data_IF_775530941154
#
_entry.id   IF_775530941154
#
_cell.length_a   1.000
_cell.length_b   1.000
_cell.length_c   1.000
_cell.angle_alpha   90.00
_cell.angle_beta   90.00
_cell.angle_gamma   90.00
#
_symmetry.space_group_name_H-M   'P 1'
#
loop_
_entity.id
_entity.type
_entity.pdbx_description
1 polymer ?
#
# COMPACT_ATOMS: atom_id res chain seq x y z
N UNK A 1 -13.46 32.95 8.54
CA UNK A 1 -13.25 31.36 8.43
C UNK A 1 -11.59 30.90 7.43
N UNK A 2 -10.61 29.84 7.51
CA UNK A 2 -10.22 29.19 6.56
C UNK A 2 -10.51 27.70 6.90
N UNK A 3 -11.04 27.00 5.77
CA UNK A 3 -10.82 25.76 6.58
C UNK A 3 -9.48 24.85 6.44
N UNK A 4 -9.02 24.25 7.37
CA UNK A 4 -8.39 22.87 7.64
C UNK A 4 -8.53 21.90 8.08
N UNK A 5 -9.47 20.93 7.48
CA UNK A 5 -10.49 19.88 8.03
C UNK A 5 -8.71 18.41 8.05
N UNK A 6 -8.19 18.47 9.10
CA UNK A 6 -7.65 17.28 9.72
C UNK A 6 -7.61 16.15 8.75
N UNK A 7 -6.30 15.94 8.59
CA UNK A 7 -5.60 14.75 8.23
C UNK A 7 -5.71 14.07 9.31
N UNK A 8 -6.35 12.93 8.96
CA UNK A 8 -6.95 11.82 10.33
C UNK A 8 -5.06 10.97 10.67
N UNK A 9 -4.24 11.67 11.10
CA UNK A 9 -3.01 10.70 11.86
C UNK A 9 -3.65 9.69 12.98
N UNK A 10 -4.33 8.65 12.07
CA UNK A 10 -4.67 7.44 13.16
C UNK A 10 -4.16 6.24 12.08
N UNK A 11 -2.75 5.91 12.56
CA UNK A 11 -2.55 4.54 12.29
C UNK A 11 -1.31 4.16 13.38
N UNK A 12 -1.49 3.49 14.40
CA UNK A 12 -0.42 2.84 15.33
C UNK A 12 -1.20 2.07 15.52
N UNK A 13 -1.10 0.29 15.84
CA UNK A 13 -1.46 -0.67 16.47
C UNK A 13 0.08 -1.51 16.90
N UNK A 14 0.56 -0.99 17.53
CA UNK A 14 1.27 -2.00 18.82
C UNK A 14 1.96 -1.23 19.72
N UNK A 15 1.13 -1.56 21.07
CA UNK A 15 1.70 -1.27 22.10
C UNK A 15 3.49 -1.82 22.34
N UNK A 16 4.41 -1.31 22.63
CA UNK A 16 5.47 -1.62 22.83
C UNK A 16 6.59 -1.72 21.65
N UNK A 17 7.41 -0.49 21.79
CA UNK A 17 8.60 -0.47 21.46
C UNK A 17 9.23 -0.49 19.82
N UNK A 18 9.19 0.92 18.93
CA UNK A 18 9.68 0.90 18.15
C UNK A 18 9.08 0.57 16.75
N UNK A 19 9.12 2.03 15.69
CA UNK A 19 8.60 1.24 14.56
C UNK A 19 9.92 0.53 13.77
N UNK A 20 9.94 -0.58 14.05
CA UNK A 20 11.14 -1.39 12.96
C UNK A 20 10.27 -1.18 11.79
N UNK A 21 10.36 -0.41 10.48
CA UNK A 21 10.35 -0.92 9.53
C UNK A 21 11.62 -0.42 8.60
N UNK A 22 12.21 -1.72 8.74
CA UNK A 22 13.34 -2.51 8.01
C UNK A 22 13.27 -3.14 6.91
N UNK A 23 12.11 -3.48 6.86
CA UNK A 23 12.25 -4.21 5.25
C UNK A 23 10.82 -3.88 4.92
N UNK A 24 11.06 -3.49 3.76
CA UNK A 24 10.05 -2.67 2.63
C UNK A 24 9.69 -4.01 1.79
N UNK A 25 8.70 -4.09 1.49
CA UNK A 25 8.61 -4.98 -0.02
C UNK A 25 7.28 -4.44 -0.90
N UNK A 26 7.32 -4.80 -2.10
CA UNK A 26 6.82 -4.15 -3.53
C UNK A 26 6.26 -5.27 -3.76
N UNK A 27 5.05 -5.46 -3.81
CA UNK A 27 4.26 -6.73 -4.18
C UNK A 27 3.15 -6.38 -5.63
N UNK A 28 3.59 -6.42 -6.61
CA UNK A 28 2.79 -6.54 -7.70
C UNK A 28 1.64 -7.78 -8.17
N UNK A 29 0.46 -7.30 -8.20
CA UNK A 29 -0.31 -8.35 -8.34
C UNK A 29 -1.11 -7.76 -9.91
N UNK A 30 -1.02 -9.08 -10.51
CA UNK A 30 -1.34 -9.65 -11.97
C UNK A 30 -0.33 -8.40 -13.03
N UNK A 31 -0.54 -8.79 -14.12
CA UNK A 31 0.65 -8.38 -15.41
C UNK A 31 1.10 -7.38 -14.95
N UNK A 32 -0.18 -5.87 -14.77
CA UNK A 32 0.23 -4.34 -15.22
C UNK A 32 1.07 -4.17 -13.45
N UNK A 33 0.51 -4.66 -12.73
CA UNK A 33 1.02 -4.01 -11.17
C UNK A 33 2.65 -4.55 -11.16
N UNK A 34 2.61 -6.09 -11.52
CA UNK A 34 4.41 -6.53 -11.92
C UNK A 34 4.79 -5.50 -12.91
N UNK A 35 4.28 -5.42 -14.30
CA UNK A 35 5.57 -4.58 -14.83
C UNK A 35 5.47 -2.81 -13.82
N UNK A 36 4.64 -2.77 -12.65
CA UNK A 36 4.98 -1.48 -12.74
C UNK A 36 5.95 -1.58 -11.01
N UNK A 37 5.63 -2.52 -10.66
CA UNK A 37 7.14 -2.85 -9.67
C UNK A 37 8.21 -2.84 -10.72
N UNK A 38 8.71 -3.48 -11.32
CA UNK A 38 9.78 -3.27 -12.40
C UNK A 38 10.07 -1.78 -12.85
N UNK A 39 9.20 -0.86 -12.98
CA UNK A 39 9.55 0.00 -13.38
C UNK A 39 9.93 1.36 -12.62
N UNK A 40 9.22 0.63 -11.46
CA UNK A 40 9.48 1.67 -10.20
C UNK A 40 10.73 1.16 -9.21
N UNK A 41 11.48 -0.02 -9.29
CA UNK A 41 12.42 -0.63 -8.92
C UNK A 41 13.58 0.17 -10.13
N UNK A 42 13.45 0.14 -11.22
CA UNK A 42 14.28 0.31 -12.35
C UNK A 42 14.84 2.24 -12.32
N UNK A 43 13.67 2.85 -11.58
CA UNK A 43 13.78 4.32 -11.22
C UNK A 43 14.53 4.78 -10.01
N UNK A 44 14.98 3.67 -8.96
CA UNK A 44 15.72 3.67 -8.12
C UNK A 44 14.92 4.57 -6.74
N UNK A 45 14.89 3.37 -6.24
CA UNK A 45 14.56 3.95 -4.26
C UNK A 45 15.78 3.88 -3.58
N UNK A 46 15.11 4.74 -2.28
CA UNK A 46 16.52 5.25 -1.50
C UNK A 46 17.12 4.31 -0.95
N UNK A 47 16.52 2.93 -0.45
CA UNK A 47 16.72 1.81 -0.14
C UNK A 47 16.07 0.39 -1.29
N UNK A 48 17.13 -0.18 -0.88
CA UNK A 48 17.04 -1.51 -1.55
C UNK A 48 15.81 -2.46 -0.72
N UNK A 49 14.60 -2.34 -1.68
CA UNK A 49 13.30 -3.40 -1.51
C UNK A 49 13.60 -4.64 -1.83
N UNK A 50 12.89 -5.45 -1.08
CA UNK A 50 12.18 -6.88 -1.22
C UNK A 50 11.01 -6.42 -2.97
N UNK A 51 11.24 -7.76 -3.24
CA UNK A 51 9.77 -7.35 -4.65
C UNK A 51 9.57 -8.71 -5.24
N UNK A 52 8.34 -9.00 -4.52
CA UNK A 52 7.52 -10.04 -5.15
C UNK A 52 6.38 -9.79 -6.20
N UNK A 53 6.34 -10.94 -6.84
CA UNK A 53 5.34 -10.48 -8.00
C UNK A 53 4.22 -11.51 -8.36
N UNK A 54 3.19 -11.62 -8.20
CA UNK A 54 1.94 -12.62 -7.90
C UNK A 54 1.09 -12.36 -9.12
N UNK A 55 1.51 -13.30 -10.48
CA UNK A 55 0.67 -13.24 -11.67
C UNK A 55 0.31 -14.72 -12.09
N UNK A 56 -0.63 -15.04 -12.94
CA UNK A 56 -0.75 -15.95 -13.47
C UNK A 56 0.61 -16.80 -14.44
N UNK A 57 0.91 -18.36 -14.52
CA UNK A 57 1.87 -18.63 -14.54
C UNK A 57 2.75 -18.39 -16.35
N UNK A 58 1.53 -18.62 -16.77
CA UNK A 58 1.66 -18.13 -18.75
C UNK A 58 2.60 -16.72 -18.65
N UNK A 59 2.29 -15.80 -18.06
CA UNK A 59 2.73 -14.81 -18.06
C UNK A 59 3.76 -13.94 -17.07
N UNK A 60 4.77 -15.26 -16.58
CA UNK A 60 5.82 -14.40 -16.31
C UNK A 60 6.33 -13.18 -16.58
N UNK A 61 7.26 -12.51 -15.64
CA UNK A 61 7.50 -10.88 -16.37
C UNK A 61 8.73 -11.37 -16.71
N UNK A 62 8.98 -10.88 -17.90
CA UNK A 62 10.40 -11.31 -18.10
C UNK A 62 11.30 -10.42 -17.75
N UNK A 63 12.13 -10.84 -16.67
CA UNK A 63 13.64 -10.25 -15.94
C UNK A 63 13.07 -9.32 -14.78
N UNK A 64 12.21 -9.45 -13.73
CA UNK A 64 12.36 -8.92 -13.01
C UNK A 64 13.00 -10.18 -11.51
N UNK A 65 14.02 -9.18 -10.68
CA UNK A 65 14.27 -9.84 -9.89
C UNK A 65 13.61 -9.99 -8.45
N UNK A 66 12.97 -10.60 -8.42
CA UNK A 66 12.29 -10.97 -6.76
C UNK A 66 11.33 -12.20 -7.10
N UNK A 67 10.71 -12.50 -5.76
CA UNK A 67 10.24 -13.74 -5.80
C UNK A 67 8.58 -14.04 -6.80
N UNK A 68 8.34 -14.73 -7.67
CA UNK A 68 7.13 -14.56 -8.42
C UNK A 68 6.65 -16.10 -7.48
N UNK A 69 5.12 -15.52 -7.84
CA UNK A 69 4.19 -16.76 -7.37
C UNK A 69 3.22 -16.53 -8.41
N UNK A 70 3.31 -17.76 -9.36
CA UNK A 70 2.41 -18.76 -10.13
C UNK A 70 1.22 -19.06 -9.69
N UNK A 71 0.21 -18.27 -10.43
CA UNK A 71 -1.15 -19.11 -9.90
C UNK A 71 -1.59 -19.85 -11.59
N UNK A 72 -2.19 -20.90 -11.10
CA UNK A 72 -3.01 -21.85 -12.62
C UNK A 72 -4.22 -21.06 -13.07
N UNK A 73 -4.33 -20.96 -14.49
CA UNK A 73 -5.46 -20.69 -15.19
C UNK A 73 -6.69 -20.91 -14.78
N UNK A 74 -6.54 -22.28 -14.87
CA UNK A 74 -7.12 -23.71 -15.31
C UNK A 74 -9.06 -22.99 -14.47
N UNK A 75 -8.45 -22.41 -13.33
CA UNK A 75 -9.45 -21.68 -12.22
C UNK A 75 -9.75 -20.36 -12.82
N UNK A 76 -9.72 -19.36 -13.40
CA UNK A 76 -9.67 -18.22 -14.06
C UNK A 76 -10.89 -18.40 -15.64
N UNK A 77 -10.06 -19.70 -16.11
CA UNK A 77 -10.93 -19.54 -17.94
C UNK A 77 -12.44 -19.80 -17.77
N UNK A 78 -12.74 -20.76 -16.72
CA UNK A 78 -14.34 -20.49 -16.37
C UNK A 78 -15.12 -19.73 -16.07
N UNK A 79 -14.62 -18.39 -15.85
CA UNK A 79 -15.49 -17.44 -15.47
C UNK A 79 -15.63 -16.16 -15.73
N UNK A 80 -16.47 -15.29 -16.33
CA UNK A 80 -16.34 -14.46 -16.79
C UNK A 80 -16.76 -13.10 -15.48
N UNK A 81 -16.39 -13.42 -14.03
CA UNK A 81 -17.03 -12.46 -13.22
C UNK A 81 -15.73 -12.63 -12.30
N UNK A 82 -14.38 -12.43 -12.51
CA UNK A 82 -13.67 -12.29 -11.41
C UNK A 82 -13.49 -11.82 -9.90
N UNK A 83 -14.08 -10.46 -10.25
CA UNK A 83 -14.51 -9.77 -8.98
C UNK A 83 -15.73 -10.67 -7.95
N UNK A 84 -15.99 -11.66 -8.55
CA UNK A 84 -16.75 -12.30 -7.48
C UNK A 84 -16.21 -13.67 -6.84
N UNK A 85 -14.69 -13.78 -7.35
CA UNK A 85 -14.38 -14.98 -6.20
C UNK A 85 -12.86 -14.84 -5.76
N UNK A 86 -12.61 -14.22 -5.06
CA UNK A 86 -11.85 -14.05 -4.11
C UNK A 86 -11.12 -15.90 -3.51
N UNK A 87 -12.17 -16.12 -3.40
CA UNK A 87 -12.33 -17.72 -3.33
C UNK A 87 -11.47 -18.55 -4.38
N UNK A 88 -11.46 -18.28 -5.09
CA UNK A 88 -10.41 -19.59 -5.88
C UNK A 88 -8.79 -18.84 -5.81
N UNK A 89 -8.27 -17.92 -4.78
CA UNK A 89 -6.97 -17.98 -4.68
C UNK A 89 -7.40 -18.56 -2.57
N UNK A 90 -8.55 -18.67 -2.25
CA UNK A 90 -7.93 -18.79 -0.59
C UNK A 90 -7.06 -20.04 -0.02
N UNK A 91 -7.37 -21.06 -1.28
CA UNK A 91 -6.38 -22.02 -1.10
C UNK A 91 -4.70 -21.62 -1.46
N UNK A 92 -4.69 -20.72 -1.91
CA UNK A 92 -3.26 -20.02 -2.03
C UNK A 92 -3.32 -19.34 -0.95
N UNK A 93 -3.58 -19.32 0.36
CA UNK A 93 -3.38 -17.97 1.49
C UNK A 93 -2.12 -18.54 2.51
N UNK A 94 -1.79 -19.59 2.43
CA UNK A 94 -1.10 -20.13 2.95
C UNK A 94 0.47 -19.64 2.76
N UNK A 95 0.35 -20.55 1.33
CA UNK A 95 1.63 -19.99 0.76
C UNK A 95 1.86 -18.51 0.31
N UNK A 96 1.24 -17.68 0.55
CA UNK A 96 1.13 -16.15 0.49
C UNK A 96 1.24 -15.55 1.85
N UNK A 97 1.29 -16.46 2.66
CA UNK A 97 1.48 -15.95 4.27
C UNK A 97 2.69 -16.18 4.23
N UNK A 98 3.15 -17.32 3.71
CA UNK A 98 4.95 -17.49 4.27
C UNK A 98 5.79 -16.17 3.16
N UNK A 99 5.37 -16.00 2.18
CA UNK A 99 5.89 -14.94 1.32
C UNK A 99 5.69 -13.86 2.41
N UNK A 100 5.09 -13.27 3.01
CA UNK A 100 5.49 -11.81 4.15
C UNK A 100 6.00 -12.09 5.66
N UNK A 101 6.50 -13.41 5.59
CA UNK A 101 6.89 -13.74 7.20
C UNK A 101 8.24 -12.95 7.73
N UNK A 102 8.58 -11.89 7.04
CA UNK A 102 9.58 -11.05 7.66
C UNK A 102 9.37 -9.55 7.14
N UNK A 103 7.91 -9.27 6.24
CA UNK A 103 7.78 -7.85 6.23
C UNK A 103 7.09 -6.86 7.14
N UNK A 104 8.06 -5.82 7.27
CA UNK A 104 7.27 -4.85 8.17
C UNK A 104 6.43 -3.80 7.28
N UNK A 105 6.67 -3.62 5.96
CA UNK A 105 5.22 -2.87 5.40
C UNK A 105 5.81 -3.61 3.74
N UNK A 106 4.13 -3.84 3.66
CA UNK A 106 3.87 -4.48 2.12
C UNK A 106 3.22 -3.48 1.07
N UNK A 107 3.81 -2.57 0.51
CA UNK A 107 3.49 -1.84 -0.81
C UNK A 107 2.86 -2.74 -1.90
N UNK A 108 1.78 -2.46 -2.38
CA UNK A 108 1.21 -3.08 -3.50
C UNK A 108 0.32 -2.06 -4.49
N UNK A 109 1.50 -3.07 -5.73
CA UNK A 109 0.85 -1.90 -7.03
C UNK A 109 -0.33 -2.95 -7.95
N UNK A 110 -1.15 -2.23 -8.66
CA UNK A 110 -2.22 -3.23 -8.75
C UNK A 110 -3.27 -2.10 -9.73
N UNK A 111 -3.06 -3.30 -10.78
CA UNK A 111 -4.34 -2.06 -11.99
C UNK A 111 -6.03 -2.93 -11.78
N UNK A 112 -6.75 -2.31 -11.30
CA UNK A 112 -8.38 -3.34 -10.90
C UNK A 112 -8.62 -3.02 -12.53
N UNK A 113 -9.66 -4.01 -12.44
CA UNK A 113 -10.53 -4.41 -13.80
C UNK A 113 -10.33 -5.25 -14.56
N UNK A 114 -8.81 -6.08 -14.33
CA UNK A 114 -8.57 -7.04 -14.90
C UNK A 114 -8.74 -8.76 -14.27
N UNK A 115 -8.31 -9.99 -14.20
CA UNK A 115 -8.71 -11.03 -13.95
C UNK A 115 -8.07 -11.44 -12.76
N UNK A 116 -6.72 -11.69 -13.06
CA UNK A 116 -5.43 -12.09 -11.96
C UNK A 116 -5.66 -10.90 -10.88
N UNK A 117 -4.82 -9.91 -11.25
CA UNK A 117 -4.92 -8.62 -10.63
C UNK A 117 -6.21 -8.13 -9.44
N UNK A 118 -6.65 -8.53 -9.77
CA UNK A 118 -8.37 -7.78 -9.12
C UNK A 118 -8.88 -8.94 -8.27
N UNK A 119 -9.09 -10.25 -8.69
CA UNK A 119 -9.04 -11.25 -7.46
C UNK A 119 -8.16 -11.59 -6.60
N UNK A 120 -6.78 -11.32 -7.09
CA UNK A 120 -5.53 -11.81 -5.81
C UNK A 120 -5.22 -10.61 -5.03
N UNK A 121 -5.29 -9.45 -5.50
CA UNK A 121 -5.10 -8.26 -4.52
C UNK A 121 -5.64 -8.05 -3.14
N UNK A 122 -7.23 -8.81 -2.75
CA UNK A 122 -7.40 -8.74 -2.07
C UNK A 122 -7.35 -10.04 -1.23
N UNK A 123 -6.80 -10.97 -1.68
CA UNK A 123 -5.95 -11.72 -0.87
C UNK A 123 -4.78 -12.13 -0.34
N UNK A 124 -3.99 -11.46 -1.05
CA UNK A 124 -2.48 -11.08 -0.69
C UNK A 124 -2.40 -9.54 0.30
N UNK A 125 -3.12 -9.01 0.35
CA UNK A 125 -3.43 -8.14 1.56
C UNK A 125 -3.95 -8.50 2.82
N UNK A 126 -4.54 -9.70 2.68
CA UNK A 126 -5.24 -10.64 3.90
C UNK A 126 -3.99 -11.52 3.98
N UNK A 127 -3.17 -11.99 3.56
CA UNK A 127 -1.91 -12.98 4.14
C UNK A 127 -0.50 -12.03 4.25
N UNK A 128 -0.78 -10.72 3.68
CA UNK A 128 0.26 -9.62 4.71
C UNK A 128 -0.07 -9.22 5.82
N UNK A 129 -1.50 -9.02 5.93
CA UNK A 129 -2.03 -8.91 7.50
C UNK A 129 -1.93 -10.14 8.36
N UNK A 130 -2.05 -10.76 8.09
CA UNK A 130 -1.76 -12.28 8.67
C UNK A 130 -0.57 -12.57 9.35
N UNK A 131 0.37 -11.93 8.36
CA UNK A 131 1.94 -11.98 8.66
C UNK A 131 2.18 -11.16 9.46
N UNK A 132 1.30 -10.30 9.57
CA UNK A 132 1.83 -8.80 11.01
C UNK A 132 2.22 -7.76 9.88
N UNK A 133 2.08 -7.43 8.51
CA UNK A 133 3.02 -6.66 7.55
C UNK A 133 1.45 -5.24 7.44
N UNK A 134 2.38 -4.04 7.86
CA UNK A 134 1.23 -3.17 7.59
C UNK A 134 1.15 -3.12 5.99
N UNK A 135 0.07 -2.78 5.07
CA UNK A 135 -0.33 -2.67 4.43
C UNK A 135 -0.51 -1.39 3.47
N UNK A 136 0.08 -1.00 1.79
CA UNK A 136 -0.82 0.55 1.59
C UNK A 136 -0.63 -0.17 0.44
N UNK A 137 -2.00 0.23 -0.47
CA UNK A 137 -2.46 -0.01 -1.74
C UNK A 137 -2.22 1.01 -2.80
N UNK A 138 -1.74 1.02 -3.95
CA UNK A 138 -2.00 1.87 -4.60
C UNK A 138 -2.55 1.00 -6.08
N UNK A 139 -4.11 1.25 -6.45
CA UNK A 139 -4.91 0.94 -6.83
C UNK A 139 -5.28 1.87 -8.04
N UNK A 140 -4.90 1.23 -9.50
CA UNK A 140 -5.30 1.96 -10.57
C UNK A 140 -6.74 1.39 -11.28
N UNK A 141 -7.89 2.26 -11.34
CA UNK A 141 -9.00 2.47 -12.17
C UNK A 141 -8.89 2.31 -13.50
N UNK A 142 -9.51 1.37 -13.83
CA UNK A 142 -9.44 1.50 -15.56
C UNK A 142 -9.90 3.09 -16.31
N UNK A 143 -9.93 2.99 -17.52
CA UNK A 143 -10.75 4.22 -18.73
C UNK A 143 -11.88 4.19 -18.10
N UNK A 144 -12.81 5.02 -17.54
CA UNK A 144 -14.26 4.74 -17.94
C UNK A 144 -14.72 4.51 -19.37
N UNK A 145 -13.82 4.56 -20.71
CA UNK A 145 -13.67 4.13 -21.67
C UNK A 145 -14.15 2.54 -21.78
N UNK A 146 -13.49 1.77 -21.07
CA UNK A 146 -13.02 0.30 -20.92
C UNK A 146 -14.40 -0.24 -19.47
N UNK A 147 -15.86 -0.03 -20.06
CA UNK A 147 -17.00 -0.14 -19.40
C UNK A 147 -17.07 -1.52 -18.44
N UNK A 148 -16.66 -2.57 -19.30
CA UNK A 148 -16.67 -4.01 -18.73
C UNK A 148 -15.54 -4.23 -17.25
N UNK A 149 -14.45 -3.20 -17.85
CA UNK A 149 -12.90 -3.22 -16.70
C UNK A 149 -13.69 -2.51 -15.91
N UNK A 150 -14.09 -0.98 -15.98
CA UNK A 150 -14.22 -0.03 -14.82
C UNK A 150 -15.82 -0.76 -14.37
N UNK A 151 -16.72 -1.20 -14.67
CA UNK A 151 -18.06 -1.52 -13.67
C UNK A 151 -17.20 -2.82 -12.93
N UNK A 152 -15.84 -3.50 -13.03
CA UNK A 152 -15.47 -4.90 -12.39
C UNK A 152 -14.58 -4.24 -11.30
N UNK A 153 -13.69 -3.02 -12.05
CA UNK A 153 -12.60 -2.69 -10.65
C UNK A 153 -13.83 -1.81 -9.67
N UNK A 154 -14.86 -1.26 -9.94
CA UNK A 154 -15.73 -0.32 -8.85
C UNK A 154 -15.82 -1.72 -7.50
N UNK A 155 -16.40 -2.75 -8.65
CA UNK A 155 -17.24 -3.79 -7.34
C UNK A 155 -15.86 -4.65 -6.10
N UNK A 156 -14.53 -4.76 -6.99
CA UNK A 156 -13.48 -5.21 -6.28
C UNK A 156 -12.82 -3.77 -5.47
N UNK A 157 -12.78 -2.50 -5.87
CA UNK A 157 -12.31 -2.02 -4.79
C UNK A 157 -13.23 -1.73 -3.53
N UNK A 158 -14.44 -2.10 -3.48
CA UNK A 158 -14.72 -2.31 -2.13
C UNK A 158 -14.11 -3.38 -1.39
N UNK A 159 -14.07 -4.51 -1.20
CA UNK A 159 -13.30 -5.51 -0.80
C UNK A 159 -11.80 -5.21 -0.70
N UNK A 160 -11.39 -4.90 -1.74
CA UNK A 160 -9.91 -4.81 -1.38
C UNK A 160 -9.66 -3.76 -0.14
N UNK A 161 -10.82 -2.63 -0.15
CA UNK A 161 -10.30 -1.57 1.10
C UNK A 161 -11.18 -2.19 2.05
N UNK A 162 -12.07 -3.36 2.37
CA UNK A 162 -12.04 -4.37 3.84
C UNK A 162 -10.30 -4.87 4.25
N UNK A 163 -10.00 -5.63 3.15
CA UNK A 163 -8.45 -6.14 3.60
C UNK A 163 -7.36 -5.09 3.52
N UNK A 164 -7.39 -4.19 2.85
CA UNK A 164 -6.42 -3.14 2.94
C UNK A 164 -6.88 -1.28 2.60
N UNK A 165 -7.28 -1.32 3.39
CA UNK A 165 -7.61 0.11 4.05
C UNK A 165 -7.12 1.40 3.97
N UNK A 166 -5.97 1.32 3.91
CA UNK A 166 -4.66 2.00 3.58
C UNK A 166 -4.10 2.22 1.72
N UNK A 167 -5.23 2.44 1.23
CA UNK A 167 -5.69 2.32 -0.46
C UNK A 167 -5.42 3.31 -1.23
N UNK A 168 -4.80 3.90 -1.40
CA UNK A 168 -4.85 4.98 -2.32
C UNK A 168 -5.10 4.90 -4.11
N UNK A 169 -6.42 5.23 -4.65
CA UNK A 169 -7.10 5.06 -5.78
C UNK A 169 -6.60 6.23 -6.70
N UNK A 170 -6.25 5.11 -7.71
CA UNK A 170 -5.61 6.38 -9.26
C UNK A 170 -6.74 6.10 -10.26
N UNK A 171 -6.64 7.25 -10.71
CA UNK A 171 -7.87 7.53 -12.03
C UNK A 171 -7.35 7.27 -13.78
N UNK A 172 -7.20 6.42 -14.27
CA UNK A 172 -6.74 6.34 -15.45
C UNK A 172 -7.20 7.47 -16.23
N UNK A 173 -8.59 7.58 -15.99
CA UNK A 173 -9.10 9.20 -16.65
C UNK A 173 -8.68 10.44 -15.88
N UNK A 174 -7.82 10.47 -15.15
CA UNK A 174 -7.15 11.82 -14.23
C UNK A 174 -5.83 11.97 -15.92
N UNK A 175 -5.61 11.29 -15.92
CA UNK A 175 -4.30 11.09 -17.36
C UNK A 175 -4.49 11.63 -18.42
N UNK A 176 -6.10 11.81 -19.06
CA UNK A 176 -6.58 12.46 -20.38
C UNK A 176 -6.14 13.72 -20.04
N UNK A 177 -7.01 14.80 -19.27
CA UNK A 177 -6.36 16.34 -19.19
C UNK A 177 -5.10 16.62 -19.25
N UNK A 178 -3.57 15.81 -18.68
CA UNK A 178 -2.44 15.60 -18.53
C UNK A 178 -1.76 15.45 -19.78
N UNK A 179 -2.04 14.07 -20.39
CA UNK A 179 -1.38 13.82 -21.18
C UNK A 179 -1.83 14.41 -22.65
N UNK A 180 -2.76 15.64 -22.74
CA UNK A 180 -3.07 16.27 -23.93
C UNK A 180 -3.08 15.76 -24.93
N UNK A 181 -2.40 15.51 -26.08
CA UNK A 181 -2.28 14.90 -27.55
C UNK A 181 -1.46 13.96 -27.41
N UNK A 182 -0.42 13.76 -26.41
CA UNK A 182 0.42 12.54 -26.29
C UNK A 182 0.29 11.37 -25.81
N UNK A 183 0.85 10.39 -26.58
CA UNK A 183 0.45 8.68 -26.34
C UNK A 183 -0.01 8.18 -25.13
N UNK A 184 -0.78 7.54 -25.60
CA UNK A 184 -1.49 6.76 -23.84
C UNK A 184 -0.14 6.22 -23.44
N UNK A 185 0.77 5.51 -23.49
CA UNK A 185 2.24 5.30 -23.13
C UNK A 185 2.61 6.33 -22.08
N UNK A 186 3.03 7.11 -22.79
CA UNK A 186 3.64 8.39 -21.68
C UNK A 186 2.62 9.05 -20.77
N UNK A 187 1.19 8.62 -20.63
CA UNK A 187 0.36 8.89 -20.05
C UNK A 187 0.72 7.87 -18.96
N UNK A 188 0.39 6.50 -18.99
CA UNK A 188 1.04 5.79 -17.72
C UNK A 188 2.54 5.82 -17.64
N UNK A 189 3.18 6.47 -18.45
CA UNK A 189 4.78 6.90 -17.45
C UNK A 189 4.92 7.77 -16.31
N UNK A 190 3.78 8.65 -16.61
CA UNK A 190 3.45 9.74 -15.68
C UNK A 190 2.98 9.11 -14.55
N UNK A 191 1.88 8.23 -14.70
CA UNK A 191 1.35 7.54 -13.22
C UNK A 191 2.51 6.64 -12.55
N UNK A 192 3.24 6.01 -13.06
CA UNK A 192 4.31 5.21 -12.61
C UNK A 192 4.78 6.41 -11.42
N UNK A 193 5.50 7.14 -12.26
CA UNK A 193 6.13 8.35 -11.73
C UNK A 193 5.98 9.07 -10.32
N UNK A 194 4.26 8.91 -10.75
CA UNK A 194 3.76 9.99 -9.39
C UNK A 194 3.49 8.88 -8.40
N UNK A 195 3.29 7.48 -8.65
CA UNK A 195 3.25 6.11 -7.41
C UNK A 195 5.00 6.04 -7.13
N UNK A 196 5.52 6.06 -8.11
CA UNK A 196 7.24 6.34 -7.32
C UNK A 196 7.63 7.47 -6.37
N UNK A 197 7.40 8.61 -6.36
CA UNK A 197 7.35 9.42 -6.08
C UNK A 197 6.72 9.55 -4.83
N UNK A 198 5.67 8.95 -4.55
CA UNK A 198 4.96 8.40 -3.15
C UNK A 198 5.45 7.55 -2.47
N UNK A 199 5.79 6.30 -3.10
CA UNK A 199 6.82 5.33 -2.42
C UNK A 199 7.72 5.89 -1.64
N UNK A 200 8.55 6.85 -2.35
CA UNK A 200 10.09 7.27 -1.97
C UNK A 200 9.66 8.32 -0.95
N UNK A 201 8.55 9.35 -1.23
CA UNK A 201 8.44 10.33 0.01
C UNK A 201 8.76 9.57 1.16
N UNK A 202 7.21 8.30 1.23
CA UNK A 202 7.01 7.59 2.33
C UNK A 202 8.66 6.73 3.03
N UNK A 203 9.05 6.09 2.41
CA UNK A 203 10.58 5.55 2.72
C UNK A 203 11.46 6.43 3.65
N UNK A 204 11.44 7.99 2.86
CA UNK A 204 12.28 8.73 3.20
C UNK A 204 11.60 9.47 4.43
N UNK A 205 10.67 9.41 5.23
CA UNK A 205 9.71 10.02 5.82
C UNK A 205 9.72 8.50 6.89
N UNK A 206 9.97 7.45 6.64
CA UNK A 206 10.34 6.55 7.61
C UNK A 206 11.77 6.62 7.96
N UNK A 207 12.62 6.69 7.31
CA UNK A 207 13.65 7.07 7.98
C UNK A 207 14.82 7.96 8.51
N UNK A 208 13.47 9.17 8.09
CA UNK A 208 13.70 10.61 9.35
C UNK A 208 13.43 9.71 10.65
N UNK A 209 11.74 9.02 10.95
CA UNK A 209 11.61 8.42 11.93
C UNK A 209 12.82 7.85 13.11
N UNK A 210 13.12 6.89 12.24
CA UNK A 210 14.49 6.26 12.54
C UNK A 210 15.49 7.14 13.50
N UNK A 211 15.90 8.06 13.08
CA UNK A 211 16.54 8.85 13.29
C UNK A 211 16.72 10.13 14.61
N UNK A 212 15.23 10.03 14.98
CA UNK A 212 14.70 10.97 15.91
C UNK A 212 15.35 10.17 17.14
N UNK A 213 16.29 9.96 17.84
CA UNK A 213 16.43 9.77 19.52
C UNK A 213 16.42 11.07 19.68
N UNK A 214 14.83 11.07 20.56
CA UNK A 214 14.99 11.68 21.54
C UNK A 214 15.60 11.71 22.82
N UNK A 215 16.59 12.78 23.31
CA UNK A 215 17.53 12.17 24.25
C UNK A 215 16.56 12.44 26.10
N UNK A 216 16.56 10.94 26.52
CA UNK A 216 15.92 10.62 27.76
C UNK A 216 16.69 11.59 28.53
N UNK A 217 15.83 13.23 28.68
CA UNK A 217 16.34 13.76 29.70
C UNK A 217 14.73 13.61 30.49
N UNK A 218 15.13 12.79 31.06
CA UNK A 218 14.27 12.60 32.83
C UNK A 218 13.85 14.08 33.03
N UNK A 219 12.41 14.49 33.07
CA UNK A 219 12.63 15.63 34.33
C UNK A 219 12.94 15.07 36.02
N UNK A 220 13.86 15.68 36.47
CA UNK A 220 13.92 15.43 37.79
C UNK A 220 12.67 16.32 38.49
N UNK A 221 11.78 15.45 38.88
CA UNK A 221 10.70 16.11 39.75
C UNK A 221 11.36 16.84 40.84
N UNK A 222 11.61 17.81 41.11
CA UNK A 222 11.95 18.88 42.21
C UNK A 222 10.53 18.77 42.75
N UNK A 223 10.49 17.32 43.97
CA UNK A 223 9.19 17.63 44.92
C UNK A 223 9.52 19.14 45.99
N UNK A 224 8.81 19.46 45.95
CA UNK A 224 9.06 20.62 46.85
C UNK A 224 7.64 20.60 47.33
N UNK A 225 7.80 19.98 49.01
CA UNK A 225 6.45 19.38 49.60
C UNK A 225 6.75 20.89 50.41
N UNK A 226 5.66 21.55 50.92
CA UNK A 226 5.11 22.25 51.82
C UNK A 226 3.97 22.89 51.88
N UNK A 227 2.78 22.90 52.71
CA UNK A 227 1.54 22.57 53.31
C UNK A 227 0.82 24.23 52.83
N UNK A 228 -0.74 24.18 53.00
CA UNK A 228 -1.22 25.28 52.57
C UNK A 228 -1.86 26.08 53.80
N UNK A 229 -1.71 27.59 53.50
CA UNK A 229 -2.34 28.29 54.97
C UNK A 229 -3.29 29.38 54.07
N UNK A 230 -4.66 29.21 54.54
CA UNK A 230 -5.21 30.21 53.77
C UNK A 230 -4.96 31.67 54.77
N UNK A 231 -5.53 32.69 54.00
CA UNK A 231 -5.43 33.77 54.76
C UNK A 231 -6.27 34.86 53.81
N UNK A 232 -7.01 35.51 54.19
CA UNK A 232 -8.38 36.42 53.74
C UNK A 232 -7.77 37.34 52.84
N UNK A 233 -8.57 38.08 51.68
CA UNK A 233 -8.79 39.26 51.30
C UNK A 233 -8.76 40.43 52.12
N UNK A 234 -7.96 41.18 51.95
CA UNK A 234 -8.12 42.70 51.94
C UNK A 234 -7.64 43.48 51.16
N UNK A 235 -8.52 44.14 49.93
CA UNK A 235 -8.05 45.50 49.19
C UNK A 235 -8.74 46.24 49.88
N UNK A 236 -8.59 47.60 50.36
CA UNK A 236 -8.95 48.79 50.52
C UNK A 236 -8.92 49.86 49.53
#
# INVERSE_FOLDING_TARGET
>A
MPANECINESVCPSQSGRIRCNEITLVGCGSAGCNMVDRIVAKGLPKKVKTVFINSDDDSPNGGSGMYMGLSRESLRRDPYPEVRFSHYEDTLDELVDTFGSVDVAVFLMSMGGQVGTAIAPVAAKAAYIAGATSLGFAIMPFSAEKVRHTRAKHAIGLLKEEMPNTVILENDKLVPIAGKKPIGEAFSLMDTLIWKKIKDMMEAMEFSQNYEEPLESPKANVVESTPSMAAMEIA
#
